data_IF_430471253443
#
_entry.id   IF_430471253443
#
_cell.length_a   1.000
_cell.length_b   1.000
_cell.length_c   1.000
_cell.angle_alpha   90.00
_cell.angle_beta   90.00
_cell.angle_gamma   90.00
#
_symmetry.space_group_name_H-M   'P 1'
#
loop_
_entity.id
_entity.type
_entity.pdbx_description
1 polymer ?
#
# COMPACT_ATOMS: atom_id res chain seq x y z
N UNK A 1 -24.50 -19.06 -12.32
CA UNK A 1 -22.64 -18.29 -11.94
C UNK A 1 -22.06 -18.22 -13.73
N UNK A 2 -22.73 -17.51 -14.57
CA UNK A 2 -21.98 -16.71 -15.69
C UNK A 2 -20.33 -16.73 -14.78
N UNK A 3 -19.41 -16.95 -15.59
CA UNK A 3 -18.10 -16.95 -15.53
C UNK A 3 -17.98 -15.53 -16.53
N UNK A 4 -17.34 -14.25 -15.69
CA UNK A 4 -17.58 -13.15 -16.25
C UNK A 4 -16.11 -13.77 -17.60
N UNK A 5 -15.90 -12.84 -18.50
CA UNK A 5 -15.00 -13.42 -19.48
C UNK A 5 -13.41 -12.96 -19.02
N UNK A 6 -12.55 -13.70 -19.09
CA UNK A 6 -11.39 -13.28 -18.36
C UNK A 6 -11.05 -11.81 -19.05
N UNK A 7 -11.29 -10.52 -18.09
CA UNK A 7 -10.54 -9.19 -18.54
C UNK A 7 -9.26 -9.54 -19.03
N UNK A 8 -9.08 -9.09 -20.30
CA UNK A 8 -7.66 -8.81 -20.74
C UNK A 8 -6.67 -7.99 -19.99
N UNK A 9 -6.05 -8.52 -19.03
CA UNK A 9 -5.14 -7.83 -18.48
C UNK A 9 -4.06 -6.56 -19.24
N UNK A 10 -4.41 -4.77 -18.55
CA UNK A 10 -3.69 -4.41 -19.50
C UNK A 10 -2.13 -4.47 -18.88
N UNK A 11 -0.90 -3.80 -20.15
CA UNK A 11 0.30 -3.95 -20.03
C UNK A 11 1.11 -3.07 -18.90
N UNK A 12 0.42 -2.42 -18.45
CA UNK A 12 0.82 -1.28 -17.20
C UNK A 12 -0.39 -0.89 -16.31
N UNK A 13 -0.40 -0.36 -15.09
CA UNK A 13 -0.61 0.15 -14.01
C UNK A 13 -0.02 1.33 -14.12
N UNK A 14 -0.70 2.60 -14.58
CA UNK A 14 -0.06 4.33 -14.04
C UNK A 14 -0.70 4.31 -12.51
N UNK A 15 0.51 4.44 -11.79
CA UNK A 15 -0.04 4.91 -10.30
C UNK A 15 0.48 6.18 -9.72
N UNK A 16 0.12 6.90 -9.40
CA UNK A 16 0.45 8.33 -8.52
C UNK A 16 0.40 7.87 -6.96
N UNK A 17 1.62 8.10 -6.71
CA UNK A 17 2.23 7.95 -5.35
C UNK A 17 2.70 9.52 -4.64
N UNK A 18 2.27 9.68 -3.62
CA UNK A 18 1.88 11.03 -3.21
C UNK A 18 2.55 10.95 -1.23
N UNK A 19 3.75 11.82 -1.20
CA UNK A 19 4.48 12.05 -0.17
C UNK A 19 3.70 12.86 0.63
N UNK A 20 2.81 13.15 1.85
CA UNK A 20 2.89 14.48 2.53
C UNK A 20 4.14 14.61 2.92
N UNK A 21 4.23 16.00 3.27
CA UNK A 21 5.68 16.42 4.74
C UNK A 21 5.25 16.48 5.94
N UNK A 22 3.97 16.12 6.53
CA UNK A 22 3.59 16.06 7.71
C UNK A 22 4.45 15.82 8.25
N UNK A 23 4.67 16.43 9.83
CA UNK A 23 5.69 16.54 11.06
C UNK A 23 5.06 15.31 12.10
N UNK A 24 5.51 13.97 12.21
CA UNK A 24 4.79 12.97 13.52
C UNK A 24 4.99 13.79 14.47
N UNK A 25 5.99 14.43 14.98
CA UNK A 25 6.19 14.81 16.30
C UNK A 25 4.85 15.66 16.69
N UNK A 26 5.08 17.02 15.32
CA UNK A 26 4.11 18.12 15.94
C UNK A 26 2.40 17.53 16.01
N UNK A 27 2.45 16.62 14.59
CA UNK A 27 0.98 16.02 14.69
C UNK A 27 0.14 15.72 15.32
N UNK A 28 1.18 14.62 16.22
CA UNK A 28 0.52 14.33 17.85
C UNK A 28 1.06 14.28 19.27
N UNK A 29 1.37 15.82 18.78
CA UNK A 29 2.31 16.86 19.90
C UNK A 29 1.08 16.50 21.42
N UNK A 30 -0.07 16.58 21.27
CA UNK A 30 -1.19 17.04 21.70
C UNK A 30 -1.51 15.69 22.96
N UNK A 31 -1.40 15.49 24.14
CA UNK A 31 -1.87 14.37 24.74
C UNK A 31 -3.54 14.41 25.11
N UNK A 32 -4.51 13.95 24.06
CA UNK A 32 -5.64 13.72 23.73
C UNK A 32 -5.95 12.22 24.13
N UNK A 33 -7.32 11.82 24.91
CA UNK A 33 -7.63 10.23 24.93
C UNK A 33 -7.84 10.04 23.86
N UNK A 34 -7.86 10.62 22.26
CA UNK A 34 -7.97 10.33 21.24
C UNK A 34 -7.12 10.74 20.30
N UNK A 35 -5.78 10.29 19.75
CA UNK A 35 -4.80 11.39 19.23
C UNK A 35 -5.37 11.29 17.93
N UNK A 36 -5.06 13.39 17.73
CA UNK A 36 -5.17 13.44 16.60
C UNK A 36 -4.58 14.61 15.68
N UNK A 37 -4.44 14.83 14.35
CA UNK A 37 -3.17 15.91 13.89
C UNK A 37 -4.02 16.91 14.10
N UNK A 38 -2.81 17.45 14.57
CA UNK A 38 -2.95 18.81 14.82
C UNK A 38 -3.46 20.07 13.74
N UNK A 39 -3.89 21.16 14.20
CA UNK A 39 -4.65 22.10 13.47
C UNK A 39 -3.62 22.06 12.09
N UNK A 40 -2.36 22.60 12.34
CA UNK A 40 -1.20 22.94 11.29
C UNK A 40 -1.03 22.14 10.62
N UNK A 41 -0.54 20.70 10.99
CA UNK A 41 -0.29 19.58 10.24
C UNK A 41 -1.52 19.42 9.36
N UNK A 42 -2.45 19.40 10.14
CA UNK A 42 -4.13 18.85 9.45
C UNK A 42 -4.01 20.25 7.72
N UNK A 43 -4.08 21.14 7.89
CA UNK A 43 -3.98 22.38 7.14
C UNK A 43 -3.15 22.32 5.57
N UNK A 44 -1.66 21.85 7.20
CA UNK A 44 -0.41 21.35 5.51
C UNK A 44 -0.75 20.29 4.65
N UNK A 45 -1.42 19.30 5.17
CA UNK A 45 -1.63 18.07 4.27
C UNK A 45 -2.50 17.93 3.52
N UNK A 46 -3.33 19.05 3.76
CA UNK A 46 -4.64 18.88 3.26
C UNK A 46 -3.74 20.13 1.93
N UNK A 47 -3.41 20.82 2.17
CA UNK A 47 -2.91 21.77 1.03
C UNK A 47 -1.87 21.05 -0.08
N UNK A 48 -1.22 20.10 0.64
CA UNK A 48 -0.04 19.28 0.09
C UNK A 48 -1.18 18.54 -1.24
N UNK A 49 -1.56 17.86 -0.30
CA UNK A 49 -3.05 16.72 -1.20
C UNK A 49 -3.73 17.46 -2.15
N UNK A 50 -4.13 18.47 -2.19
CA UNK A 50 -5.04 19.32 -2.91
C UNK A 50 -4.09 19.74 -4.27
N UNK A 51 -2.60 19.78 -3.56
CA UNK A 51 -1.81 20.36 -4.87
C UNK A 51 -1.63 19.56 -6.21
N UNK A 52 -1.26 18.11 -5.29
CA UNK A 52 -0.97 16.99 -6.08
C UNK A 52 -2.21 16.28 -6.56
N UNK A 53 -3.11 16.52 -6.35
CA UNK A 53 -4.23 16.16 -7.09
C UNK A 53 -4.73 16.38 -7.99
N UNK A 54 -4.32 18.24 -7.70
CA UNK A 54 -4.48 19.15 -8.81
C UNK A 54 -3.18 18.73 -9.89
N UNK A 55 -2.19 18.35 -9.98
CA UNK A 55 -1.18 18.27 -10.57
C UNK A 55 -1.64 17.01 -11.51
N UNK A 56 -1.91 15.57 -10.79
CA UNK A 56 -2.37 14.55 -11.42
C UNK A 56 -3.38 14.78 -12.05
N UNK A 57 -4.59 15.88 -12.69
CA UNK A 57 -5.61 15.52 -13.35
C UNK A 57 -5.10 16.79 -14.47
N UNK A 58 -4.22 17.03 -14.47
CA UNK A 58 -3.36 17.36 -15.61
C UNK A 58 -2.93 16.62 -16.97
N UNK A 59 -2.43 15.41 -16.09
CA UNK A 59 -2.30 14.13 -16.84
C UNK A 59 -3.10 13.48 -17.74
N UNK A 60 -2.93 13.17 -18.67
CA UNK A 60 -3.97 12.16 -19.89
C UNK A 60 -3.51 11.20 -19.87
N UNK A 61 -4.11 9.63 -19.78
CA UNK A 61 -4.85 9.66 -18.72
C UNK A 61 -4.56 9.98 -17.32
N UNK A 62 -4.94 10.92 -16.56
CA UNK A 62 -4.96 10.21 -14.96
C UNK A 62 -4.39 8.96 -14.48
N UNK A 63 -3.88 8.93 -13.05
CA UNK A 63 -3.28 7.64 -12.95
C UNK A 63 -4.51 6.59 -12.20
N UNK A 64 -4.48 5.53 -12.66
CA UNK A 64 -5.34 4.14 -12.37
C UNK A 64 -5.84 4.23 -11.28
N UNK A 65 -4.29 4.50 -10.23
CA UNK A 65 -4.67 4.74 -8.51
C UNK A 65 -4.16 5.65 -8.01
N UNK A 66 -4.48 6.07 -7.14
CA UNK A 66 -3.46 7.54 -6.22
C UNK A 66 -2.98 6.40 -4.85
N UNK A 67 -1.89 6.73 -4.33
CA UNK A 67 -1.34 6.04 -2.66
C UNK A 67 -0.74 7.58 -2.21
N UNK A 68 -1.31 7.02 -0.97
CA UNK A 68 -0.83 8.28 0.29
C UNK A 68 -0.76 7.61 1.33
N UNK A 69 0.49 8.17 2.34
CA UNK A 69 1.12 7.23 3.41
C UNK A 69 0.36 6.76 4.60
N UNK A 70 0.55 6.05 5.59
CA UNK A 70 0.01 5.87 6.40
C UNK A 70 -0.14 7.21 7.62
N UNK A 71 -1.10 7.62 7.87
CA UNK A 71 -1.36 8.35 9.04
C UNK A 71 -1.70 10.15 8.13
N UNK A 72 -1.61 9.97 7.34
CA UNK A 72 -1.42 11.58 6.30
C UNK A 72 -2.42 12.05 6.03
N UNK A 73 -3.86 11.31 6.04
CA UNK A 73 -5.22 11.73 5.47
C UNK A 73 -5.68 12.43 7.16
N UNK A 74 -6.43 14.24 7.10
CA UNK A 74 -7.36 14.09 8.27
C UNK A 74 -8.57 13.45 8.18
N UNK A 75 -9.25 12.46 9.23
CA UNK A 75 -10.16 12.31 9.20
C UNK A 75 -11.83 13.07 8.72
N UNK A 76 -11.48 14.11 8.78
CA UNK A 76 -12.45 15.35 8.36
C UNK A 76 -12.63 15.48 6.61
N UNK A 77 -11.29 14.82 6.52
CA UNK A 77 -11.26 15.48 4.97
C UNK A 77 -11.86 14.03 3.72
N UNK A 78 -12.27 13.10 4.74
CA UNK A 78 -12.86 12.16 4.21
C UNK A 78 -13.94 12.36 2.91
N UNK A 79 -14.81 13.58 2.90
CA UNK A 79 -15.63 13.39 1.96
C UNK A 79 -15.33 14.77 0.77
N UNK A 80 -14.49 15.15 0.72
CA UNK A 80 -13.55 15.95 -0.19
C UNK A 80 -13.00 14.85 -0.87
N UNK A 81 -11.88 14.19 -0.44
CA UNK A 81 -11.08 13.35 -0.70
C UNK A 81 -11.79 12.00 -1.63
N UNK A 82 -12.92 11.98 -1.68
CA UNK A 82 -14.01 10.86 -2.17
C UNK A 82 -14.68 11.78 -3.57
N UNK A 83 -14.76 13.03 -3.28
CA UNK A 83 -15.24 13.92 -4.08
C UNK A 83 -13.87 14.07 -5.38
N UNK A 84 -12.71 14.03 -5.05
CA UNK A 84 -11.31 14.30 -5.44
C UNK A 84 -11.53 12.97 -6.43
N UNK A 85 -11.28 11.95 -5.68
CA UNK A 85 -11.47 10.60 -6.93
C UNK A 85 -12.43 10.18 -7.42
N UNK A 86 -13.31 10.76 -7.36
CA UNK A 86 -14.51 10.76 -8.37
C UNK A 86 -14.27 11.72 -9.57
N UNK A 87 -14.16 13.00 -9.16
CA UNK A 87 -13.60 14.30 -10.55
C UNK A 87 -12.32 12.90 -11.57
N UNK A 88 -11.65 12.44 -10.65
CA UNK A 88 -10.35 12.22 -11.25
C UNK A 88 -10.59 11.02 -11.92
N UNK A 89 -11.68 9.91 -11.66
CA UNK A 89 -12.20 8.50 -11.92
C UNK A 89 -10.84 7.76 -11.73
N UNK A 90 -10.17 7.69 -10.54
CA UNK A 90 -9.04 6.95 -9.82
C UNK A 90 -9.19 6.55 -8.67
N UNK A 91 -9.04 5.15 -8.42
CA UNK A 91 -8.90 4.43 -6.92
C UNK A 91 -7.79 5.35 -5.88
N UNK A 92 -8.08 5.83 -4.42
CA UNK A 92 -7.47 6.05 -3.99
C UNK A 92 -7.13 5.50 -2.67
N UNK A 93 -5.67 4.75 -2.60
CA UNK A 93 -5.63 4.19 -1.06
C UNK A 93 -5.14 5.01 -0.08
N UNK A 94 -5.41 5.25 1.09
CA UNK A 94 -4.73 6.66 1.95
C UNK A 94 -4.60 6.20 3.43
N UNK A 95 -4.01 6.38 3.95
CA UNK A 95 -3.98 6.34 5.32
C UNK A 95 -4.60 6.74 6.53
N UNK A 96 -5.69 7.46 6.90
CA UNK A 96 -6.07 8.31 7.76
C UNK A 96 -5.86 8.21 9.23
N UNK A 97 -5.99 9.38 9.47
CA UNK A 97 -5.70 9.74 11.05
C UNK A 97 -6.68 8.64 11.83
N UNK A 98 -6.17 8.54 13.15
CA UNK A 98 -6.80 7.84 14.07
C UNK A 98 -8.22 7.91 14.11
N UNK A 99 -9.01 6.55 14.12
CA UNK A 99 -10.34 6.89 14.13
C UNK A 99 -10.66 6.27 15.11
N UNK A 100 -11.74 6.91 16.20
CA UNK A 100 -12.29 6.45 17.16
C UNK A 100 -13.22 5.29 17.03
N UNK A 101 -12.92 4.13 18.54
CA UNK A 101 -13.44 2.92 18.07
C UNK A 101 -15.16 3.24 18.53
N UNK A 102 -16.04 2.54 18.35
CA UNK A 102 -17.14 2.42 19.35
C UNK A 102 -17.10 2.88 21.21
N UNK A 103 -15.77 1.81 21.47
CA UNK A 103 -15.50 1.43 22.95
C UNK A 103 -14.43 2.79 23.20
N UNK A 104 -15.22 3.79 23.72
CA UNK A 104 -14.35 5.19 24.20
C UNK A 104 -12.67 4.41 24.52
N UNK A 105 -12.24 5.68 24.45
CA UNK A 105 -10.58 5.39 24.51
C UNK A 105 -9.89 4.48 23.57
N UNK A 106 -10.70 3.59 23.12
CA UNK A 106 -10.12 2.89 21.61
C UNK A 106 -10.16 3.47 20.12
N UNK A 107 -9.15 2.76 19.61
CA UNK A 107 -8.68 3.67 18.11
C UNK A 107 -7.95 2.64 17.08
N UNK A 108 -8.52 2.63 16.22
CA UNK A 108 -8.27 2.22 14.70
C UNK A 108 -6.63 3.46 13.70
N UNK A 109 -5.82 2.31 13.15
CA UNK A 109 -5.29 3.17 12.27
C UNK A 109 -5.69 2.24 11.12
N UNK A 110 -6.22 3.12 10.24
CA UNK A 110 -7.14 2.33 8.96
C UNK A 110 -6.63 2.92 7.68
N UNK A 111 -5.97 2.34 6.54
CA UNK A 111 -6.42 2.61 5.49
C UNK A 111 -7.64 2.43 4.69
N UNK A 112 -7.99 3.93 4.17
CA UNK A 112 -9.70 3.92 3.42
C UNK A 112 -8.79 3.86 1.64
N UNK A 113 -9.76 2.60 0.95
CA UNK A 113 -9.59 2.34 0.00
C UNK A 113 -11.08 3.35 -1.08
N UNK A 114 -11.00 4.58 -1.37
CA UNK A 114 -11.84 4.82 -2.23
C UNK A 114 -11.97 4.32 -3.60
N UNK A 115 -13.13 3.58 -3.97
CA UNK A 115 -13.44 3.42 -5.45
C UNK A 115 -14.39 4.28 -6.01
N UNK A 116 -14.12 5.18 -7.15
CA UNK A 116 -15.19 6.58 -7.67
C UNK A 116 -16.37 5.48 -8.63
N UNK A 117 -17.02 5.89 -8.74
CA UNK A 117 -18.55 5.37 -9.41
C UNK A 117 -18.08 5.18 -10.73
N UNK A 118 -17.23 6.15 -11.09
CA UNK A 118 -16.11 5.53 -12.88
C UNK A 118 -14.85 5.74 -12.30
N UNK A 119 -14.19 4.66 -13.32
CA UNK A 119 -12.72 4.36 -13.13
C UNK A 119 -12.07 4.18 -14.54
N UNK A 120 -11.35 4.83 -14.78
CA UNK A 120 -10.30 4.92 -16.33
C UNK A 120 -11.87 4.98 -17.44
N UNK A 121 -12.44 5.76 -17.74
CA UNK A 121 -13.75 6.23 -17.74
C UNK A 121 -14.98 5.57 -18.15
N UNK A 122 -14.51 4.25 -17.01
CA UNK A 122 -15.83 3.20 -16.99
C UNK A 122 -17.01 3.13 -15.74
N UNK A 123 -18.10 3.26 -16.20
CA UNK A 123 -18.70 2.99 -15.38
C UNK A 123 -18.68 1.57 -14.64
N UNK A 124 -18.31 1.77 -13.09
CA UNK A 124 -17.32 0.38 -12.35
C UNK A 124 -18.81 -0.12 -11.12
N UNK A 125 -19.85 1.41 -11.13
CA UNK A 125 -20.91 1.49 -10.10
C UNK A 125 -21.94 2.36 -9.74
N UNK A 126 -22.89 2.18 -9.41
CA UNK A 126 -23.76 3.56 -8.53
C UNK A 126 -22.98 4.87 -8.00
N UNK A 127 -22.70 4.86 -6.67
CA UNK A 127 -21.49 5.51 -6.24
C UNK A 127 -20.39 5.04 -5.74
N UNK A 128 -19.60 6.60 -5.11
CA UNK A 128 -18.07 6.11 -4.93
C UNK A 128 -18.45 5.64 -3.80
N UNK A 129 -18.17 4.38 -3.25
CA UNK A 129 -17.79 3.26 -2.27
C UNK A 129 -16.24 3.65 -1.49
N UNK A 130 -16.22 3.65 -0.16
CA UNK A 130 -14.97 3.48 0.81
C UNK A 130 -14.49 2.11 1.13
N UNK A 131 -13.70 1.67 1.70
CA UNK A 131 -13.35 0.29 2.40
C UNK A 131 -12.36 0.78 2.95
N UNK A 132 -12.88 0.41 4.56
CA UNK A 132 -11.36 0.44 5.57
C UNK A 132 -10.77 -0.67 5.54
N UNK A 133 -9.62 -0.75 5.48
CA UNK A 133 -8.59 -1.87 5.48
C UNK A 133 -7.82 -1.17 7.21
N UNK A 134 -7.97 -1.92 8.64
CA UNK A 134 -7.64 -1.93 9.37
C UNK A 134 -5.75 -2.32 9.88
N UNK A 135 -5.52 -1.57 10.04
CA UNK A 135 -3.55 -2.08 10.26
C UNK A 135 -4.00 -3.29 11.94
N UNK A 136 -3.10 -4.48 11.75
CA UNK A 136 -3.14 -5.71 12.68
C UNK A 136 -2.19 -5.00 13.90
N UNK A 137 -1.00 -5.02 13.30
CA UNK A 137 0.20 -4.60 14.84
C UNK A 137 0.35 -3.08 14.80
N UNK A 138 0.32 -2.16 15.74
CA UNK A 138 0.89 -1.16 15.89
C UNK A 138 2.49 -1.19 16.06
N UNK A 139 2.98 -0.62 15.44
CA UNK A 139 4.67 -0.74 15.34
C UNK A 139 5.02 0.01 16.81
N UNK A 140 6.29 -0.69 17.05
CA UNK A 140 6.57 -0.59 18.42
C UNK A 140 6.88 1.07 18.85
N UNK A 141 6.89 1.76 18.22
CA UNK A 141 7.21 3.48 18.25
C UNK A 141 5.85 3.79 18.42
N UNK A 142 4.65 3.16 17.98
CA UNK A 142 3.17 3.73 17.90
C UNK A 142 2.54 3.72 18.86
N UNK A 143 2.99 1.90 19.45
CA UNK A 143 2.35 1.25 20.51
C UNK A 143 2.48 1.92 21.96
N UNK A 144 4.30 2.20 21.93
CA UNK A 144 4.64 2.67 23.13
C UNK A 144 3.90 4.60 23.10
N UNK A 145 3.58 5.16 21.97
CA UNK A 145 3.02 6.61 22.18
C UNK A 145 1.51 6.35 22.45
N UNK A 146 0.58 5.17 22.29
CA UNK A 146 -0.47 5.02 22.57
C UNK A 146 -0.77 4.74 23.95
N UNK A 147 0.22 3.76 24.57
CA UNK A 147 0.07 3.06 25.64
C UNK A 147 0.52 4.46 27.10
N UNK A 148 1.65 5.04 26.19
CA UNK A 148 1.67 6.49 27.12
C UNK A 148 0.31 7.74 27.34
N UNK A 149 -0.88 7.29 26.62
CA UNK A 149 -1.88 8.15 26.84
C UNK A 149 -3.26 7.16 27.09
N UNK A 150 -4.02 7.48 28.24
CA UNK A 150 -5.72 6.95 28.27
C UNK A 150 -6.06 5.99 26.76
N UNK A 151 -5.54 5.29 25.69
CA UNK A 151 -5.87 5.03 24.93
C UNK A 151 -5.50 3.56 24.45
N UNK A 152 -6.02 2.75 24.01
CA UNK A 152 -5.61 1.33 23.26
C UNK A 152 -6.51 0.93 21.91
N UNK A 153 -5.49 0.47 21.25
CA UNK A 153 -5.52 0.20 19.90
C UNK A 153 -6.15 -1.25 19.84
N UNK A 154 -6.94 -0.83 18.31
CA UNK A 154 -7.45 -1.91 18.01
C UNK A 154 -6.96 -2.62 16.64
N UNK A 155 -6.97 -4.12 16.48
CA UNK A 155 -5.91 -5.06 16.01
C UNK A 155 -7.18 -5.38 14.92
N UNK A 156 -7.35 -5.16 13.57
CA UNK A 156 -7.61 -5.35 12.65
C UNK A 156 -6.96 -6.78 11.66
N UNK A 157 -6.93 -8.01 12.15
CA UNK A 157 -6.30 -9.01 11.29
C UNK A 157 -6.79 -9.37 9.89
N UNK A 158 -7.64 -8.69 9.19
CA UNK A 158 -8.22 -9.09 7.71
C UNK A 158 -7.73 -8.89 6.81
N UNK A 159 -6.86 -9.44 6.24
CA UNK A 159 -6.31 -9.72 4.37
C UNK A 159 -7.26 -9.77 3.69
N UNK A 160 -7.15 -8.75 2.92
CA UNK A 160 -7.84 -8.11 1.82
C UNK A 160 -7.56 -8.13 0.28
N UNK A 161 -7.88 -9.43 -0.25
CA UNK A 161 -7.67 -9.64 -1.77
C UNK A 161 -8.22 -8.50 -2.43
N UNK A 162 -8.23 -7.17 -3.15
CA UNK A 162 -8.73 -6.67 -3.63
C UNK A 162 -8.90 -6.97 -5.72
N UNK A 163 -9.76 -7.24 -5.83
CA UNK A 163 -9.99 -7.59 -7.36
C UNK A 163 -9.73 -6.14 -8.44
N UNK A 164 -8.87 -5.44 -8.74
CA UNK A 164 -8.59 -4.85 -9.58
C UNK A 164 -9.13 -4.75 -10.80
N UNK A 165 -9.42 -5.87 -11.69
CA UNK A 165 -9.73 -6.20 -12.62
C UNK A 165 -8.77 -6.21 -14.07
N UNK A 166 -9.00 -5.07 -14.77
CA UNK A 166 -7.74 -4.98 -15.73
C UNK A 166 -6.22 -4.68 -15.69
N UNK A 167 -6.02 -4.07 -14.60
CA UNK A 167 -4.91 -3.81 -13.69
C UNK A 167 -4.14 -4.56 -12.57
N UNK A 168 -4.66 -6.40 -12.70
CA UNK A 168 -4.61 -7.05 -11.81
C UNK A 168 -5.07 -6.75 -10.16
N UNK A 169 -4.89 -8.18 -9.39
CA UNK A 169 -5.64 -7.93 -7.98
C UNK A 169 -4.67 -7.70 -7.42
N UNK A 170 -4.77 -6.80 -6.22
CA UNK A 170 -3.64 -6.48 -5.26
C UNK A 170 -3.64 -6.28 -3.63
N UNK A 171 -3.15 -6.04 -2.71
CA UNK A 171 -3.50 -6.00 -1.70
C UNK A 171 -3.03 -4.65 -0.87
N UNK A 172 -3.44 -4.27 0.47
CA UNK A 172 -3.04 -2.81 0.78
C UNK A 172 -2.67 -3.56 2.47
N UNK A 173 -1.11 -3.27 2.70
CA UNK A 173 -0.91 -3.42 4.22
C UNK A 173 -0.43 -1.95 4.58
N UNK A 174 -0.59 -1.73 6.58
CA UNK A 174 -0.14 -0.75 6.80
C UNK A 174 0.88 -0.76 7.80
N UNK A 175 1.88 -0.06 6.79
CA UNK A 175 3.43 0.11 7.58
C UNK A 175 3.58 -1.12 8.56
N UNK A 176 3.68 -1.65 9.50
CA UNK A 176 4.45 -2.33 10.60
C UNK A 176 3.64 -3.83 10.19
N UNK A 177 2.43 -4.04 9.62
CA UNK A 177 1.87 -5.37 8.63
C UNK A 177 2.78 -5.99 7.90
N UNK A 178 3.66 -5.18 7.05
CA UNK A 178 4.28 -5.45 6.15
C UNK A 178 5.38 -6.54 6.50
N UNK A 179 5.70 -6.34 7.88
CA UNK A 179 7.00 -7.33 8.55
C UNK A 179 5.94 -8.59 8.98
N UNK A 180 4.98 -8.66 8.85
CA UNK A 180 4.00 -10.13 8.92
C UNK A 180 4.26 -11.05 8.07
N UNK A 181 4.76 -12.02 8.21
CA UNK A 181 5.31 -13.23 6.97
C UNK A 181 3.91 -14.00 6.78
N UNK A 182 3.00 -14.37 8.07
CA UNK A 182 1.82 -14.88 7.69
C UNK A 182 0.97 -14.30 6.81
N UNK A 183 0.92 -12.73 6.91
CA UNK A 183 0.27 -12.34 5.71
C UNK A 183 0.91 -11.74 4.73
N UNK A 184 1.94 -12.17 4.27
CA UNK A 184 2.74 -12.03 2.71
C UNK A 184 2.07 -13.04 2.82
N UNK A 185 2.14 -14.75 2.97
CA UNK A 185 2.18 -15.38 2.57
C UNK A 185 0.70 -15.00 1.88
N UNK A 186 -0.07 -14.99 2.63
CA UNK A 186 -1.70 -15.10 2.05
C UNK A 186 -1.69 -14.25 0.69
N UNK A 187 -1.20 -13.76 0.03
CA UNK A 187 -0.58 -12.73 -0.84
C UNK A 187 -0.29 -13.77 -2.25
N UNK A 188 0.96 -14.36 -1.87
CA UNK A 188 1.60 -15.30 -2.74
C UNK A 188 1.08 -15.94 -3.98
N UNK A 189 1.48 -15.43 -5.07
CA UNK A 189 1.05 -16.34 -6.10
C UNK A 189 -0.40 -15.67 -6.71
N UNK A 190 -1.46 -14.76 -5.79
CA UNK A 190 -2.34 -14.40 -5.40
C UNK A 190 -2.80 -12.88 -6.13
N UNK A 191 -1.82 -12.23 -6.20
CA UNK A 191 -1.90 -10.59 -6.27
C UNK A 191 -0.74 -10.32 -7.21
N UNK A 192 -1.19 -8.92 -8.26
CA UNK A 192 0.01 -8.37 -8.91
C UNK A 192 0.65 -7.03 -8.30
N UNK A 193 0.09 -6.82 -7.09
CA UNK A 193 0.71 -5.69 -6.56
C UNK A 193 0.36 -6.06 -5.03
N UNK A 194 1.15 -5.13 -4.41
CA UNK A 194 1.45 -5.03 -2.65
C UNK A 194 1.48 -3.50 -2.15
N UNK A 195 0.45 -3.14 -2.13
CA UNK A 195 0.70 -1.47 -1.44
C UNK A 195 0.77 -0.95 -0.24
N UNK A 196 1.59 -1.12 0.28
CA UNK A 196 2.19 -0.43 1.79
C UNK A 196 2.19 0.87 1.80
N UNK A 197 1.23 1.51 3.00
CA UNK A 197 1.56 2.81 3.47
C UNK A 197 2.29 2.75 4.66
N UNK A 198 3.41 3.72 5.03
CA UNK A 198 4.30 3.72 5.72
C UNK A 198 4.44 5.01 6.20
N UNK A 199 4.37 5.10 8.02
CA UNK A 199 5.36 6.32 8.44
C UNK A 199 6.34 5.56 8.81
N UNK A 200 7.33 5.52 7.91
CA UNK A 200 8.17 4.52 9.17
C UNK A 200 9.47 5.61 9.08
N UNK A 201 10.18 5.23 10.04
CA UNK A 201 11.78 5.72 10.03
C UNK A 201 12.86 5.12 9.31
N UNK A 202 12.74 3.98 9.02
CA UNK A 202 13.70 2.88 9.10
C UNK A 202 13.10 2.75 7.47
N UNK A 203 13.44 3.59 6.65
CA UNK A 203 13.37 3.22 4.94
C UNK A 203 14.31 2.07 4.86
N UNK A 204 15.51 1.78 5.30
CA UNK A 204 16.31 1.01 4.44
C UNK A 204 15.72 -0.53 4.92
N UNK A 205 15.55 -0.78 5.91
CA UNK A 205 14.67 -2.12 6.27
C UNK A 205 13.90 -2.43 5.13
N UNK A 206 13.12 -1.18 5.32
CA UNK A 206 11.61 -1.73 4.47
C UNK A 206 11.99 -2.12 2.94
N UNK A 207 13.10 -1.09 2.16
CA UNK A 207 13.34 -1.47 0.73
C UNK A 207 13.73 -3.19 0.73
N UNK A 208 14.83 -3.31 1.66
CA UNK A 208 15.08 -4.46 1.83
C UNK A 208 14.17 -5.88 1.65
N UNK A 209 13.36 -5.38 2.66
CA UNK A 209 11.71 -6.54 2.73
C UNK A 209 11.16 -6.01 1.49
N UNK A 210 11.24 -5.50 0.91
CA UNK A 210 10.85 -4.92 -0.37
C UNK A 210 10.76 -5.48 -1.19
N UNK A 211 12.57 -5.45 -1.73
CA UNK A 211 13.28 -6.49 -2.85
C UNK A 211 13.07 -7.97 -2.61
N UNK A 212 12.87 -7.83 -1.23
CA UNK A 212 12.56 -9.76 -1.11
C UNK A 212 11.20 -10.15 -1.63
N UNK A 213 10.21 -9.60 -1.08
CA UNK A 213 9.10 -9.69 -0.98
C UNK A 213 8.43 -9.81 -2.36
N UNK A 214 9.00 -8.72 -3.29
CA UNK A 214 8.62 -8.74 -4.35
C UNK A 214 9.37 -10.24 -5.44
N UNK A 215 10.31 -10.65 -4.84
CA UNK A 215 10.60 -12.07 -5.08
C UNK A 215 10.24 -13.08 -4.83
N UNK A 216 9.61 -13.22 -3.78
CA UNK A 216 9.07 -14.57 -2.85
C UNK A 216 7.51 -14.20 -2.93
N UNK A 217 6.81 -13.47 -2.54
CA UNK A 217 5.68 -13.55 -3.27
C UNK A 217 5.57 -13.50 -5.08
N UNK A 218 6.28 -12.60 -4.88
CA UNK A 218 6.67 -12.31 -7.01
C UNK A 218 5.20 -11.53 -7.69
N UNK A 219 5.40 -10.55 -6.93
CA UNK A 219 4.62 -9.29 -7.19
C UNK A 219 5.34 -7.84 -7.46
N UNK A 220 4.49 -7.19 -7.73
CA UNK A 220 4.94 -5.61 -7.11
C UNK A 220 4.84 -5.26 -6.17
N UNK A 221 5.89 -4.43 -5.25
CA UNK A 221 5.65 -3.47 -4.19
C UNK A 221 6.00 -2.36 -3.93
N UNK A 222 5.21 -1.95 -3.73
CA UNK A 222 5.15 -0.05 -3.35
C UNK A 222 4.81 -0.21 -2.26
N UNK A 223 6.02 0.71 -1.84
CA UNK A 223 5.84 1.43 -0.14
C UNK A 223 5.71 3.09 -0.91
N UNK A 224 4.62 3.67 0.12
CA UNK A 224 5.03 5.24 0.28
C UNK A 224 4.46 5.22 1.25
N UNK A 225 6.04 5.95 1.96
CA UNK A 225 6.31 6.48 3.48
C UNK A 225 5.52 8.05 3.22
N UNK A 226 5.76 8.31 4.26
CA UNK A 226 5.83 9.99 4.67
C UNK A 226 6.66 10.52 4.50
N UNK A 227 6.55 11.49 3.49
CA UNK A 227 7.92 12.78 3.14
C UNK A 227 8.64 13.63 4.28
N UNK A 228 7.92 13.34 5.50
CA UNK A 228 8.86 13.68 6.60
C UNK A 228 10.04 12.77 6.50
N UNK A 229 10.18 11.38 6.33
CA UNK A 229 11.17 10.16 6.58
C UNK A 229 11.85 10.44 5.13
N UNK A 230 10.57 10.33 4.09
CA UNK A 230 11.28 9.88 3.14
C UNK A 230 11.27 8.29 2.52
N UNK A 231 11.59 7.87 1.41
CA UNK A 231 11.97 6.41 1.28
C UNK A 231 10.80 5.38 0.40
N UNK A 232 9.96 6.31 -0.02
CA UNK A 232 8.72 5.61 -0.57
C UNK A 232 9.89 5.37 -1.80
N UNK A 233 9.07 3.69 -2.58
CA UNK A 233 9.89 2.70 -3.40
C UNK A 233 8.96 1.87 -4.25
N UNK A 234 8.80 1.69 -5.21
CA UNK A 234 8.49 0.34 -6.37
C UNK A 234 9.42 0.13 -6.75
N UNK A 235 9.11 -1.42 -6.55
CA UNK A 235 10.18 -2.74 -6.99
C UNK A 235 9.12 -3.57 -7.46
N UNK A 236 10.01 -4.03 -8.79
CA UNK A 236 9.55 -5.21 -9.23
C UNK A 236 10.05 -6.01 -9.20
N UNK A 237 9.36 -8.10 -9.84
CA UNK A 237 10.75 -8.75 -9.54
C UNK A 237 11.62 -9.33 -11.19
N UNK A 238 11.90 -8.39 -11.72
CA UNK A 238 12.65 -8.19 -12.87
C UNK A 238 13.98 -8.50 -12.94
N UNK A 239 14.32 -9.61 -13.86
CA UNK A 239 15.45 -10.36 -13.72
C UNK A 239 16.56 -9.46 -13.52
N UNK A 240 16.85 -8.76 -14.60
CA UNK A 240 17.87 -7.23 -14.35
C UNK A 240 18.45 -6.66 -13.32
N UNK A 241 18.94 -6.27 -12.55
CA UNK A 241 19.00 -5.71 -11.12
C UNK A 241 18.68 -4.22 -11.21
N UNK A 242 18.99 -3.10 -12.35
CA UNK A 242 18.66 -2.18 -12.87
C UNK A 242 17.27 -2.07 -13.67
N UNK A 243 16.79 -2.60 -13.83
CA UNK A 243 15.23 -2.47 -13.86
C UNK A 243 14.44 -2.72 -12.10
N UNK A 244 14.74 -3.32 -11.70
CA UNK A 244 14.01 -4.07 -10.22
C UNK A 244 13.34 -2.66 -9.65
N UNK A 245 14.08 -1.90 -9.41
CA UNK A 245 13.76 -0.37 -8.77
C UNK A 245 12.75 0.24 -10.18
N UNK A 246 11.71 0.32 -9.94
CA UNK A 246 11.23 1.58 -10.77
C UNK A 246 10.85 2.58 -10.09
N UNK A 247 10.84 3.18 -8.78
CA UNK A 247 11.04 4.13 -8.38
C UNK A 247 11.32 3.76 -7.01
N UNK A 248 12.05 5.48 -7.01
CA UNK A 248 13.10 5.58 -5.36
C UNK A 248 13.04 6.62 -4.78
N UNK A 249 12.54 7.14 -3.41
CA UNK A 249 12.92 8.44 -3.37
C UNK A 249 13.25 8.72 -2.34
N UNK A 250 14.47 9.52 -2.66
CA UNK A 250 15.54 9.53 -1.06
C UNK A 250 15.70 10.97 -0.62
N UNK A 251 15.65 11.62 0.65
CA UNK A 251 15.26 12.41 0.94
C UNK A 251 14.38 12.16 1.81
N UNK A 252 14.24 13.69 3.01
CA UNK A 252 13.80 13.76 4.11
C UNK A 252 12.77 14.87 4.33
N UNK A 253 11.80 15.27 4.90
CA UNK A 253 11.16 16.46 4.67
C UNK A 253 10.75 17.14 3.44
N UNK A 254 10.03 16.32 2.42
CA UNK A 254 9.90 16.64 1.00
C UNK A 254 8.73 16.41 0.97
N UNK A 255 7.79 17.57 0.64
CA UNK A 255 6.25 17.31 0.22
C UNK A 255 6.65 16.40 -1.43
N UNK A 256 6.33 15.57 -2.05
CA UNK A 256 6.37 15.41 -3.51
C UNK A 256 5.66 14.06 -3.73
N UNK A 257 5.26 14.15 -4.99
CA UNK A 257 4.58 13.32 -5.92
C UNK A 257 4.89 13.05 -7.19
N UNK A 258 4.64 12.05 -7.47
CA UNK A 258 5.22 11.04 -8.81
C UNK A 258 4.07 10.25 -9.23
N UNK A 259 4.18 9.66 -11.00
CA UNK A 259 3.94 8.80 -10.93
C UNK A 259 4.70 7.95 -11.66
N UNK A 260 4.21 6.81 -11.70
CA UNK A 260 5.08 5.33 -12.42
C UNK A 260 4.30 5.08 -13.26
N UNK A 261 4.85 3.41 -13.85
CA UNK A 261 4.11 2.71 -14.32
C UNK A 261 4.79 1.32 -14.07
N UNK A 262 4.21 0.38 -13.57
CA UNK A 262 4.10 -1.26 -13.18
C UNK A 262 3.60 -1.70 -14.13
N UNK A 263 4.45 -3.06 -14.23
CA UNK A 263 4.14 -3.90 -15.03
C UNK A 263 2.86 -5.09 -14.69
N UNK A 264 1.65 -5.46 -15.47
CA UNK A 264 0.49 -6.25 -15.28
C UNK A 264 0.59 -7.18 -15.71
N UNK A 265 0.60 -7.16 -17.57
CA UNK A 265 -0.18 -8.44 -17.88
C UNK A 265 1.06 -9.36 -18.26
N UNK A 266 2.03 -9.11 -18.51
CA UNK A 266 3.68 -9.84 -18.37
C UNK A 266 3.81 -10.51 -17.06
N UNK A 267 3.74 -9.26 -16.10
CA UNK A 267 3.50 -10.21 -14.82
C UNK A 267 3.01 -11.21 -14.39
N UNK A 268 1.12 -11.15 -14.78
CA UNK A 268 0.46 -12.22 -14.22
C UNK A 268 0.59 -13.35 -15.96
N UNK A 269 1.54 -12.90 -16.89
CA UNK A 269 1.38 -14.33 -17.63
C UNK A 269 2.67 -15.11 -16.67
N UNK A 270 3.37 -14.28 -16.50
CA UNK A 270 4.74 -15.17 -15.73
C UNK A 270 4.84 -15.80 -14.88
N UNK A 271 3.58 -14.99 -13.42
CA UNK A 271 3.05 -16.17 -12.75
C UNK A 271 1.82 -16.72 -13.35
N UNK A 272 1.37 -17.36 -13.92
CA UNK A 272 0.66 -18.20 -14.69
C UNK A 272 1.53 -19.53 -15.54
N UNK A 273 2.07 -19.49 -16.30
CA UNK A 273 2.83 -20.27 -16.66
C UNK A 273 4.36 -20.85 -15.89
N UNK A 274 3.84 -22.19 -16.29
CA UNK A 274 5.77 -23.05 -15.40
C UNK A 274 6.66 -22.69 -16.58
N UNK A 275 8.11 -22.42 -15.72
CA UNK A 275 9.06 -21.65 -16.69
C UNK A 275 9.55 -22.65 -17.49
N UNK A 276 9.19 -22.34 -18.32
CA UNK A 276 9.24 -22.66 -20.10
C UNK A 276 10.55 -22.15 -20.32
N UNK A 277 12.12 -23.02 -20.96
CA UNK A 277 13.36 -22.75 -20.80
C UNK A 277 13.51 -21.44 -21.89
N UNK A 278 12.34 -20.74 -22.26
CA UNK A 278 12.86 -19.76 -23.11
C UNK A 278 12.34 -18.16 -22.52
N UNK A 279 11.49 -18.31 -21.29
CA UNK A 279 10.60 -17.06 -20.51
C UNK A 279 11.34 -16.65 -19.54
N UNK A 280 12.69 -16.66 -19.68
CA UNK A 280 13.87 -16.36 -18.51
C UNK A 280 14.45 -14.86 -18.97
N UNK A 281 13.76 -14.13 -19.83
CA UNK A 281 14.53 -12.62 -20.12
C UNK A 281 13.95 -11.46 -19.16
N UNK A 282 12.91 -11.73 -18.92
CA UNK A 282 12.25 -10.35 -18.03
C UNK A 282 12.35 -10.46 -17.07
N UNK A 283 12.01 -11.49 -16.34
CA UNK A 283 11.28 -11.69 -15.06
C UNK A 283 12.55 -12.32 -14.00
N UNK A 284 12.33 -12.67 -12.88
CA UNK A 284 13.09 -13.63 -12.15
C UNK A 284 12.35 -14.71 -12.40
N UNK A 285 13.49 -16.34 -12.10
CA UNK A 285 12.53 -17.45 -12.01
C UNK A 285 11.71 -17.59 -10.43
N UNK A 286 10.68 -17.73 -11.16
CA UNK A 286 9.34 -18.27 -9.99
C UNK A 286 10.16 -18.38 -8.71
N UNK A 287 9.61 -18.31 -6.78
CA UNK A 287 10.47 -18.80 -5.95
C UNK A 287 9.62 -20.17 -5.54
N UNK A 288 11.11 -20.86 -5.11
CA UNK A 288 10.60 -22.15 -4.68
C UNK A 288 9.27 -22.68 -3.96
N UNK A 289 8.17 -23.59 -4.45
CA UNK A 289 7.41 -23.61 -3.41
C UNK A 289 5.74 -22.50 -4.20
N UNK A 290 6.36 -22.08 -5.24
CA UNK A 290 5.25 -21.14 -5.47
C UNK A 290 4.02 -21.52 -6.09
N UNK A 291 3.66 -22.50 -6.99
CA UNK A 291 2.62 -23.51 -7.49
C UNK A 291 2.43 -24.53 -6.21
N UNK A 292 3.41 -25.28 -5.56
CA UNK A 292 3.20 -26.01 -5.04
C UNK A 292 3.96 -26.54 -3.77
N UNK A 293 3.93 -25.94 -2.46
CA UNK A 293 4.36 -26.44 -1.32
C UNK A 293 4.55 -27.70 -0.51
N UNK A 294 6.13 -27.79 -0.49
CA UNK A 294 6.13 -29.55 0.21
C UNK A 294 5.99 -29.21 2.04
N UNK A 295 5.28 -30.40 2.65
CA UNK A 295 5.15 -30.43 3.68
C UNK A 295 6.71 -30.28 4.42
N UNK A 296 6.83 -29.22 5.14
CA UNK A 296 7.93 -29.60 5.70
C UNK A 296 7.71 -30.16 7.34
N UNK A 297 8.75 -31.34 7.57
CA UNK A 297 8.68 -31.83 8.80
C UNK A 297 9.72 -31.56 9.86
N UNK A 298 9.49 -31.05 11.02
CA UNK A 298 10.25 -30.29 11.74
C UNK A 298 10.89 -31.64 12.74
N UNK A 299 12.13 -31.44 12.35
CA UNK A 299 13.51 -32.80 13.49
C UNK A 299 14.06 -31.85 14.10
N UNK A 300 13.86 -31.66 15.37
CA UNK A 300 14.49 -31.03 16.37
C UNK A 300 15.43 -32.41 16.81
N UNK A 301 17.14 -31.97 16.64
CA UNK A 301 17.96 -32.73 17.65
C UNK A 301 18.81 -31.99 18.77
N UNK A 302 18.76 -32.46 19.81
CA UNK A 302 19.89 -31.70 20.83
C UNK A 302 21.02 -32.07 20.50
N UNK A 303 21.92 -31.23 20.62
CA UNK A 303 23.90 -31.01 20.23
C UNK A 303 24.22 -32.29 20.86
N UNK A 304 23.61 -31.88 22.50
CA UNK A 304 23.78 -32.74 23.32
C UNK A 304 23.89 -34.52 23.34
N UNK A 305 24.76 -35.46 23.56
CA UNK A 305 25.14 -36.68 23.75
C UNK A 305 24.18 -37.58 24.67
#
# INVERSE_FOLDING_TARGET
>A
MSALPASVLEAKLKLGIIQTSLDPFAAWAASSAIPKISQCEEERAITEIRAHFAAFHQEKPPPDIIVLPELAVPTGFEGKLKTMAAKMESVVIAGFDYRADVQPGHVHNDALMIVPKRWRGKTIGAKTIARRIGKTYPAPAEKAKLDAIPCSFVEDPAVWLIDGGAIGTFGVMVCYDFLDLERITMYRGRVQHLFILALNQDATSFRHVAEAVARMVFCNVIICNCGYFGGSLAVSPYRLPEHRTIYNHAGAKLATSQIIELPVGDLSLHQSKSPTNDDGKTFKSLPPGYTFSVELFEHSAKIEK
#
